data_IF_531842650138
#
_entry.id   IF_531842650138
#
_cell.length_a   1.000
_cell.length_b   1.000
_cell.length_c   1.000
_cell.angle_alpha   90.00
_cell.angle_beta   90.00
_cell.angle_gamma   90.00
#
_symmetry.space_group_name_H-M   'P 1'
#
loop_
_entity.id
_entity.type
_entity.pdbx_description
1 polymer ?
#
# COMPACT_ATOMS: atom_id res chain seq x y z
N UNK A 1 -12.08 24.42 0.17
CA UNK A 1 -11.09 23.11 -0.56
C UNK A 1 -11.37 22.17 0.42
N UNK A 2 -11.73 20.53 -0.42
CA UNK A 2 -11.87 19.16 -0.03
C UNK A 2 -10.57 18.30 0.21
N UNK A 3 -10.20 17.82 1.43
CA UNK A 3 -9.10 17.03 1.79
C UNK A 3 -9.41 15.45 0.93
N UNK A 4 -8.05 15.03 0.14
CA UNK A 4 -8.26 13.91 -0.55
C UNK A 4 -7.66 12.81 0.20
N UNK A 5 -7.95 12.02 0.42
CA UNK A 5 -7.00 10.83 0.86
C UNK A 5 -6.52 9.72 0.07
N UNK A 6 -5.15 9.71 0.23
CA UNK A 6 -4.49 8.45 -0.76
C UNK A 6 -4.01 7.56 0.16
N UNK A 7 -4.39 6.76 0.26
CA UNK A 7 -4.42 5.61 0.89
C UNK A 7 -2.85 4.78 -0.08
N UNK A 8 -1.62 4.08 0.91
CA UNK A 8 -0.26 3.88 0.34
C UNK A 8 -0.17 2.07 0.24
N UNK A 9 0.00 1.57 -0.80
CA UNK A 9 0.38 0.60 -0.29
C UNK A 9 1.89 0.12 -1.12
N UNK A 10 2.82 -0.50 -0.71
CA UNK A 10 4.54 -0.12 -1.23
C UNK A 10 4.61 -2.02 -1.58
N UNK A 11 4.71 -2.08 -2.68
CA UNK A 11 4.80 -3.65 -3.10
C UNK A 11 6.48 -3.66 -3.09
N UNK A 12 6.97 -5.47 -2.94
CA UNK A 12 7.86 -5.65 -2.38
C UNK A 12 7.39 -7.51 -3.24
N UNK A 13 8.19 -7.68 -4.13
CA UNK A 13 8.25 -9.21 -4.82
C UNK A 13 6.91 -9.90 -4.87
N UNK A 14 5.87 -8.82 -5.11
CA UNK A 14 4.54 -9.24 -5.38
C UNK A 14 3.83 -9.16 -4.13
N UNK A 15 4.29 -8.97 -2.95
CA UNK A 15 3.58 -8.63 -1.54
C UNK A 15 3.11 -7.24 -1.28
N UNK A 16 2.35 -6.73 -0.58
CA UNK A 16 2.09 -5.73 -0.02
C UNK A 16 2.54 -5.75 1.48
N UNK A 17 3.98 -5.05 1.50
CA UNK A 17 5.07 -4.54 2.28
C UNK A 17 4.93 -3.00 3.19
N UNK A 18 5.59 -3.16 4.46
CA UNK A 18 6.01 -1.66 4.79
C UNK A 18 7.21 -1.43 5.53
N UNK A 19 7.88 -0.60 4.83
CA UNK A 19 8.97 -0.32 5.89
C UNK A 19 9.24 0.26 6.78
N UNK A 20 9.89 0.23 7.94
CA UNK A 20 10.09 0.59 9.21
C UNK A 20 10.89 1.91 8.70
N UNK A 21 10.57 3.40 8.99
CA UNK A 21 11.52 4.26 8.33
C UNK A 21 12.46 3.83 7.16
N UNK A 22 11.94 3.52 6.10
CA UNK A 22 12.49 2.97 4.91
C UNK A 22 13.60 1.88 5.03
N UNK A 23 13.77 1.37 5.99
CA UNK A 23 14.91 0.05 5.95
C UNK A 23 14.18 -1.20 5.56
N UNK A 24 14.43 -1.54 4.76
CA UNK A 24 14.59 -3.10 3.74
C UNK A 24 14.44 -4.19 4.64
N UNK A 25 15.55 -4.23 5.51
CA UNK A 25 15.62 -5.31 6.64
C UNK A 25 14.21 -5.34 7.31
N UNK A 26 13.76 -4.21 7.65
CA UNK A 26 12.58 -4.00 8.66
C UNK A 26 11.12 -4.25 8.06
N UNK A 27 10.72 -4.84 6.61
CA UNK A 27 9.72 -5.16 6.33
C UNK A 27 8.68 -5.35 7.03
N UNK A 28 7.39 -5.90 7.02
CA UNK A 28 6.35 -5.93 7.53
C UNK A 28 5.19 -6.28 6.30
N UNK A 29 5.40 -7.76 5.96
CA UNK A 29 4.24 -8.34 5.12
C UNK A 29 2.74 -7.85 5.62
N UNK A 30 2.39 -7.61 5.09
CA UNK A 30 0.57 -6.86 5.59
C UNK A 30 -0.66 -7.89 4.76
N UNK A 31 -0.37 -8.21 3.34
CA UNK A 31 -0.80 -8.79 2.68
C UNK A 31 0.23 -9.49 1.29
N UNK A 32 -0.27 -10.91 1.35
CA UNK A 32 0.12 -11.50 -0.23
C UNK A 32 -0.20 -11.30 -1.11
N UNK A 33 -1.73 -10.69 -1.44
CA UNK A 33 -2.36 -10.60 -2.35
C UNK A 33 -2.22 -8.37 -2.55
N UNK A 34 -1.76 -7.71 -3.36
CA UNK A 34 -2.02 -6.60 -3.19
C UNK A 34 -3.28 -5.90 -3.61
N UNK A 35 -3.92 -6.98 -4.75
CA UNK A 35 -5.24 -6.35 -5.09
C UNK A 35 -6.23 -6.53 -3.92
N UNK A 36 -6.38 -7.50 -2.70
CA UNK A 36 -7.01 -7.60 -1.45
C UNK A 36 -7.19 -6.04 -0.46
N UNK A 37 -6.16 -5.09 0.22
CA UNK A 37 -5.81 -4.32 0.39
C UNK A 37 -6.57 -2.85 -0.53
N UNK A 38 -6.29 -3.35 -2.01
CA UNK A 38 -6.55 -2.20 -2.88
C UNK A 38 -7.79 -1.84 -3.33
N UNK A 39 -8.81 -3.30 -3.42
CA UNK A 39 -10.33 -3.26 -3.19
C UNK A 39 -10.71 -3.15 -1.73
N UNK A 40 -10.31 -3.18 -0.64
CA UNK A 40 -10.49 -2.67 0.32
C UNK A 40 -10.61 -0.98 0.37
N UNK A 41 -9.50 -0.21 -0.11
CA UNK A 41 -9.65 1.25 0.01
C UNK A 41 -10.56 1.68 -1.21
N UNK A 42 -10.44 1.01 -2.16
CA UNK A 42 -12.05 1.42 -3.31
C UNK A 42 -13.33 1.36 -2.81
N UNK A 43 -13.78 0.01 -2.05
CA UNK A 43 -15.25 -0.13 -1.11
C UNK A 43 -14.98 0.87 0.01
N UNK A 44 -13.66 1.26 0.74
CA UNK A 44 -14.39 2.84 1.16
C UNK A 44 -14.25 3.67 1.15
N UNK A 45 -14.52 4.06 -0.74
CA UNK A 45 -14.64 5.30 -1.02
C UNK A 45 -13.22 6.04 -1.29
N UNK A 46 -12.00 4.93 -1.60
CA UNK A 46 -10.86 6.00 -2.10
C UNK A 46 -10.68 5.96 -3.46
N UNK A 47 -10.50 7.40 -3.98
CA UNK A 47 -10.62 7.20 -5.60
C UNK A 47 -9.06 7.75 -6.27
N UNK A 48 -8.21 7.54 -5.08
CA UNK A 48 -7.19 7.27 -5.58
C UNK A 48 -5.99 6.23 -4.62
N UNK A 49 -5.28 5.65 -5.03
CA UNK A 49 -4.43 4.42 -4.33
C UNK A 49 -2.86 5.08 -4.86
N UNK A 50 -1.64 5.42 -4.08
CA UNK A 50 -0.47 5.20 -4.07
C UNK A 50 0.54 4.12 -3.98
N UNK A 51 0.51 4.01 -4.78
CA UNK A 51 1.59 2.78 -5.29
C UNK A 51 2.88 3.08 -5.78
N UNK A 52 3.89 2.54 -4.61
CA UNK A 52 5.31 2.11 -4.40
C UNK A 52 6.06 0.48 -4.96
N UNK A 53 6.30 0.48 -6.17
CA UNK A 53 7.50 -0.40 -6.07
C UNK A 53 8.41 -0.40 -5.52
N UNK A 54 8.98 -1.35 -4.95
CA UNK A 54 10.67 -1.36 -3.85
C UNK A 54 11.24 -1.92 -4.64
N UNK A 55 10.91 -2.62 -6.05
CA UNK A 55 12.12 -3.43 -6.86
C UNK A 55 13.01 -2.85 -7.98
#
# INVERSE_FOLDING_TARGET
>A
MTLTLYPAIDLKDGACVRLRRGAMAEATVYAEDPVAPARAFQDAGCRWLHVVDLN
#
